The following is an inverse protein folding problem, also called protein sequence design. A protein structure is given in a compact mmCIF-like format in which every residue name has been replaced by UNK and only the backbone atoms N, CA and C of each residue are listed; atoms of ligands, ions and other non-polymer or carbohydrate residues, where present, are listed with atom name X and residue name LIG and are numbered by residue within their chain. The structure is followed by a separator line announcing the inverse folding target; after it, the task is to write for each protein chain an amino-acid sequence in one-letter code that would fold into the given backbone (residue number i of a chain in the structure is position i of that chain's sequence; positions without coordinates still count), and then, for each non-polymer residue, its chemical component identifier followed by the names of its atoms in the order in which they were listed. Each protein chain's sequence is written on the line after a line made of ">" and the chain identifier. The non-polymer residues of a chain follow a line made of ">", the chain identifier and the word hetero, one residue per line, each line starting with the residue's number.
data_IF_220109179157
#
_entry.id   IF_220109179157
#
_cell.length_a   1.000
_cell.length_b   1.000
_cell.length_c   1.000
_cell.angle_alpha   90.00
_cell.angle_beta   90.00
_cell.angle_gamma   90.00
#
_symmetry.space_group_name_H-M   'P 1'
#
loop_
_entity.id
_entity.type
_entity.pdbx_description
1 polymer ?
#
# COMPACT_ATOMS: atom_id res chain seq x y z
N UNK A 1 -3.46 4.65 25.35
CA UNK A 1 -3.15 5.38 23.24
C UNK A 1 -2.08 3.87 23.10
N UNK A 2 -2.68 2.79 22.98
CA UNK A 2 -1.15 2.07 21.97
C UNK A 2 -1.20 2.60 20.91
N UNK A 3 0.69 3.22 20.68
CA UNK A 3 0.46 4.17 19.62
C UNK A 3 1.32 2.74 18.47
N UNK A 4 0.61 3.04 17.54
CA UNK A 4 1.28 1.92 16.53
C UNK A 4 2.29 2.45 15.61
N UNK A 5 3.30 1.52 16.11
CA UNK A 5 4.62 1.13 15.32
C UNK A 5 4.16 1.94 13.62
N UNK A 6 4.52 2.90 13.37
CA UNK A 6 4.49 3.57 11.57
C UNK A 6 5.59 3.70 11.35
N UNK A 7 5.57 2.28 9.93
CA UNK A 7 6.63 3.13 8.77
C UNK A 7 6.34 4.38 8.33
N UNK A 8 7.46 5.12 7.97
CA UNK A 8 7.00 6.36 7.10
C UNK A 8 7.23 5.81 5.68
N UNK A 9 6.49 5.76 4.72
CA UNK A 9 7.17 5.71 2.80
C UNK A 9 6.00 6.76 2.45
N UNK A 10 6.19 6.53 1.26
CA UNK A 10 5.10 7.71 0.19
C UNK A 10 4.75 6.70 -0.97
N UNK A 11 3.15 6.49 -1.24
CA UNK A 11 2.07 6.06 -1.90
C UNK A 11 1.08 6.45 -1.72
N UNK A 12 0.59 6.20 -3.29
CA UNK A 12 -1.09 6.99 -3.19
C UNK A 12 -1.94 5.79 -2.74
N UNK A 13 -1.91 4.86 -2.48
CA UNK A 13 -2.43 3.95 -1.14
C UNK A 13 -2.70 4.92 -0.04
N UNK A 14 -1.83 5.65 0.21
CA UNK A 14 -2.08 6.18 1.38
C UNK A 14 -3.26 7.16 0.85
N UNK A 15 -3.66 7.98 0.36
CA UNK A 15 -5.25 8.65 -0.08
C UNK A 15 -6.08 7.59 -0.11
N UNK A 16 -6.28 6.77 -0.71
CA UNK A 16 -7.14 5.61 -1.20
C UNK A 16 -7.37 5.16 0.29
N UNK A 17 -6.56 4.60 1.40
CA UNK A 17 -6.52 4.47 3.37
C UNK A 17 -7.14 5.43 3.54
N UNK A 18 -7.74 6.72 3.29
CA UNK A 18 -8.87 7.82 3.76
C UNK A 18 -10.20 7.07 3.39
N UNK A 19 -9.75 6.68 2.53
CA UNK A 19 -11.53 6.71 1.71
C UNK A 19 -12.32 5.48 1.74
N UNK A 20 -11.72 4.09 1.46
CA UNK A 20 -11.97 3.06 2.07
C UNK A 20 -10.90 1.90 3.03
N UNK A 21 -11.62 1.22 3.62
CA UNK A 21 -10.44 -0.11 4.43
C UNK A 21 -9.47 -0.26 3.65
N UNK A 22 -8.26 -0.47 3.89
CA UNK A 22 -7.38 -0.72 3.18
C UNK A 22 -6.27 -1.33 4.37
N UNK A 23 -5.40 -2.50 3.61
CA UNK A 23 -4.12 -3.12 4.64
C UNK A 23 -3.59 -3.50 3.66
N UNK A 24 -2.21 -3.68 3.51
CA UNK A 24 -1.25 -3.87 2.70
C UNK A 24 -0.46 -5.12 2.82
N UNK A 25 0.59 -5.78 2.42
CA UNK A 25 1.18 -6.87 2.69
C UNK A 25 2.35 -6.89 2.02
N UNK A 26 3.40 -6.59 3.25
CA UNK A 26 4.69 -7.14 3.03
C UNK A 26 5.57 -8.52 3.42
N UNK A 27 6.07 -8.93 2.32
CA UNK A 27 7.27 -10.33 2.37
C UNK A 27 8.16 -10.10 2.23
N UNK A 28 8.99 -11.50 3.05
CA UNK A 28 10.55 -11.22 2.61
C UNK A 28 10.94 -11.50 0.50
N UNK A 29 10.80 -10.36 0.40
CA UNK A 29 11.26 -10.39 -1.17
C UNK A 29 12.34 -9.97 -1.36
N UNK A 30 13.44 -9.43 -0.46
CA UNK A 30 14.52 -9.04 -0.38
C UNK A 30 15.41 -9.41 1.04
N UNK A 31 16.76 -8.90 0.93
CA UNK A 31 16.95 -9.12 2.57
C UNK A 31 17.40 -8.21 3.17
N UNK A 32 16.85 -8.68 4.81
CA UNK A 32 16.94 -7.49 5.81
C UNK A 32 18.03 -5.98 5.42
N UNK A 33 17.92 -5.53 5.84
CA UNK A 33 18.85 -4.00 5.53
C UNK A 33 19.05 -2.97 4.13
N UNK A 34 18.57 -3.99 3.24
CA UNK A 34 18.33 -3.40 1.72
C UNK A 34 17.82 -2.27 1.83
N UNK A 35 18.45 -1.02 1.22
CA UNK A 35 17.50 0.45 1.47
C UNK A 35 17.20 0.43 -0.01
N UNK A 36 15.26 0.82 -0.15
CA UNK A 36 14.72 1.25 -1.28
C UNK A 36 15.28 1.76 -1.96
N UNK A 37 15.16 2.20 -3.13
CA UNK A 37 15.70 2.68 -4.12
C UNK A 37 16.60 3.04 -4.14
N UNK A 38 17.39 1.66 -4.41
CA UNK A 38 19.10 1.30 -4.57
C UNK A 38 19.07 0.02 -5.68
N UNK A 39 20.04 0.18 -6.67
CA UNK A 39 20.56 -0.78 -7.09
C UNK A 39 20.54 -2.51 -6.74
N UNK A 40 20.98 -2.64 -5.18
CA UNK A 40 20.84 -3.78 -4.61
C UNK A 40 19.89 -4.36 -4.58
N UNK A 41 18.27 -3.78 -4.31
CA UNK A 41 17.55 -3.77 -4.25
C UNK A 41 16.72 -4.28 -5.44
N UNK A 42 17.26 -3.65 -7.07
CA UNK A 42 16.69 -3.63 -8.35
C UNK A 42 17.12 -5.26 -8.47
N UNK A 43 18.64 -5.67 -8.47
CA UNK A 43 19.11 -6.52 -8.00
C UNK A 43 18.95 -8.09 -7.96
N UNK A 44 18.05 -7.73 -6.71
CA UNK A 44 17.33 -9.25 -5.66
C UNK A 44 15.91 -9.26 -6.49
N UNK A 45 15.20 -8.48 -6.36
CA UNK A 45 14.13 -8.61 -7.72
C UNK A 45 13.92 -10.08 -8.50
N UNK A 46 15.09 -10.22 -9.23
CA UNK A 46 14.87 -11.42 -10.29
C UNK A 46 15.23 -12.69 -9.37
N UNK A 47 16.04 -12.70 -7.75
CA UNK A 47 15.96 -14.05 -7.56
C UNK A 47 15.23 -15.25 -6.77
N UNK A 48 15.22 -15.83 -6.66
CA UNK A 48 14.39 -17.22 -6.81
C UNK A 48 13.26 -17.48 -5.30
N UNK A 49 13.94 -16.59 -4.64
CA UNK A 49 13.73 -15.70 -2.94
C UNK A 49 12.86 -15.17 -3.36
N UNK A 50 13.23 -13.65 -4.48
CA UNK A 50 12.23 -12.73 -4.34
C UNK A 50 9.88 -13.59 -4.62
N UNK A 51 10.89 -14.61 -5.59
CA UNK A 51 9.67 -15.04 -6.17
C UNK A 51 9.01 -16.18 -5.46
N UNK A 52 9.53 -16.20 -4.45
CA UNK A 52 8.85 -17.17 -3.43
C UNK A 52 8.06 -16.28 -2.65
N UNK A 53 8.65 -15.14 -2.32
CA UNK A 53 8.20 -14.15 -1.47
C UNK A 53 6.70 -13.81 -1.85
N UNK A 54 6.80 -13.05 -3.46
CA UNK A 54 6.03 -12.76 -4.12
C UNK A 54 4.52 -14.12 -4.20
N UNK A 55 5.01 -14.81 -4.66
CA UNK A 55 4.07 -15.88 -4.18
C UNK A 55 3.62 -16.40 -2.87
N UNK A 56 3.91 -15.98 -1.70
CA UNK A 56 3.71 -15.58 -0.64
C UNK A 56 2.50 -14.87 -0.62
N UNK A 57 3.00 -13.28 -0.75
CA UNK A 57 1.81 -12.45 -0.43
C UNK A 57 0.77 -12.88 -1.42
N UNK A 58 0.97 -13.04 -2.88
CA UNK A 58 -0.26 -13.06 -4.00
C UNK A 58 -0.85 -13.90 -2.93
N UNK A 59 -1.07 -15.47 -1.99
CA UNK A 59 -1.81 -16.37 -1.72
C UNK A 59 -2.28 -15.58 -0.38
N UNK A 60 -1.24 -14.95 0.34
CA UNK A 60 -1.72 -14.35 1.58
C UNK A 60 -3.24 -13.21 1.21
N UNK A 61 -3.00 -12.11 0.21
CA UNK A 61 -4.09 -11.23 -0.07
C UNK A 61 -5.34 -11.74 -0.56
N UNK A 62 -4.88 -13.36 -1.66
CA UNK A 62 -6.33 -13.70 -1.91
C UNK A 62 -6.92 -14.47 -0.92
N UNK A 63 -6.31 -15.17 -0.40
CA UNK A 63 -7.36 -15.71 1.06
C UNK A 63 -7.60 -14.80 1.78
N UNK A 64 -7.08 -13.41 2.02
CA UNK A 64 -7.72 -12.35 2.92
C UNK A 64 -8.70 -11.82 2.41
N UNK A 65 -9.04 -11.92 0.65
CA UNK A 65 -9.82 -11.21 -0.22
C UNK A 65 -11.63 -12.44 0.13
N UNK A 66 -10.80 -14.10 -0.17
CA UNK A 66 -11.85 -15.33 0.17
C UNK A 66 -12.41 -14.93 1.41
N UNK A 67 -11.96 -14.24 2.67
CA UNK A 67 -12.09 -14.70 4.07
C UNK A 67 -12.91 -13.27 4.01
N UNK A 68 -13.16 -12.13 3.51
CA UNK A 68 -13.65 -11.12 3.65
C UNK A 68 -15.13 -11.11 3.12
N UNK A 69 -15.05 -11.97 1.73
CA UNK A 69 -16.18 -12.32 0.78
C UNK A 69 -17.00 -13.21 1.46
N UNK A 70 -16.67 -14.16 2.03
CA UNK A 70 -17.27 -15.47 2.78
C UNK A 70 -17.87 -15.36 4.08
N UNK A 71 -17.27 -13.67 4.53
CA UNK A 71 -17.45 -13.37 5.93
C UNK A 71 -17.98 -11.59 6.43
N UNK A 72 -19.01 -11.26 5.76
CA UNK A 72 -19.32 -9.68 6.06
C UNK A 72 -19.15 -9.20 6.82
N UNK A 73 -19.06 -9.67 8.26
CA UNK A 73 -18.82 -9.68 9.55
C UNK A 73 -17.12 -8.57 9.21
N UNK A 74 -16.36 -9.25 8.52
CA UNK A 74 -14.98 -8.77 8.37
C UNK A 74 -15.22 -7.22 8.11
N UNK A 75 -15.72 -6.49 6.65
CA UNK A 75 -16.50 -5.15 6.10
C UNK A 75 -16.97 -4.55 7.14
N UNK A 76 -18.02 -5.20 8.06
CA UNK A 76 -18.51 -3.94 9.13
C UNK A 76 -17.94 -3.59 9.67
N UNK A 77 -16.58 -4.34 10.74
CA UNK A 77 -15.92 -3.93 11.49
C UNK A 77 -14.70 -3.22 10.69
N UNK A 78 -14.23 -3.37 9.70
CA UNK A 78 -12.97 -2.60 8.83
C UNK A 78 -13.91 -1.22 8.78
N UNK A 79 -15.11 -1.09 8.16
CA UNK A 79 -15.33 0.38 8.44
C UNK A 79 -15.67 0.72 9.22
N UNK A 80 -16.37 0.63 10.32
CA UNK A 80 -16.57 0.80 11.67
C UNK A 80 -14.91 1.38 12.04
N UNK A 81 -14.06 0.90 11.75
CA UNK A 81 -12.70 1.24 12.31
C UNK A 81 -12.72 1.95 11.82
N UNK A 82 -12.18 2.25 10.41
CA UNK A 82 -12.08 3.13 9.48
C UNK A 82 -12.39 4.81 9.73
N UNK A 83 -14.14 4.72 9.87
CA UNK A 83 -14.75 5.47 10.49
C UNK A 83 -14.33 6.39 11.75
N UNK A 84 -14.04 5.52 13.09
CA UNK A 84 -13.47 5.86 14.14
C UNK A 84 -12.28 6.83 13.73
N UNK A 85 -11.17 6.29 13.02
CA UNK A 85 -9.93 6.80 12.46
C UNK A 85 -9.88 7.85 11.95
N UNK A 86 -10.73 7.91 11.37
CA UNK A 86 -10.98 9.63 10.40
C UNK A 86 -11.95 10.48 11.53
N UNK A 87 -12.99 9.93 11.57
CA UNK A 87 -13.98 10.83 12.76
C UNK A 87 -14.89 11.37 11.67
N UNK A 88 -15.01 12.62 11.77
CA UNK A 88 -15.28 13.42 11.46
C UNK A 88 -14.41 14.48 10.08
N UNK A 89 -13.45 14.17 10.05
CA UNK A 89 -12.44 14.14 8.84
C UNK A 89 -12.50 14.03 7.44
N UNK A 90 -12.41 14.91 6.07
CA UNK A 90 -12.62 14.04 4.82
C UNK A 90 -11.18 13.91 4.27
N UNK A 91 -10.49 13.25 3.40
CA UNK A 91 -9.57 12.98 2.46
C UNK A 91 -9.71 14.63 1.71
N UNK A 92 -8.54 15.25 1.51
CA UNK A 92 -8.58 16.48 0.61
C UNK A 92 -7.04 16.00 0.29
N UNK A 93 -7.52 16.11 -1.49
CA UNK A 93 -6.04 15.81 -2.14
C UNK A 93 -5.35 17.21 -2.14
N UNK A 94 -3.85 16.63 -1.26
CA UNK A 94 -2.54 17.43 -1.07
C UNK A 94 -2.27 18.28 -2.58
N UNK A 95 -2.53 17.31 -3.89
CA UNK A 95 -2.08 18.50 -4.79
C UNK A 95 -3.33 19.26 -4.99
N UNK A 96 -2.98 20.31 -5.54
CA UNK A 96 -4.02 21.32 -6.46
C UNK A 96 -4.10 20.96 -7.53
N UNK A 97 -5.50 21.60 -7.91
CA UNK A 97 -6.54 20.85 -8.81
C UNK A 97 -5.54 21.79 -10.43
N UNK A 98 -5.00 22.28 -9.79
CA UNK A 98 -4.69 23.25 -11.61
C UNK A 98 -3.26 22.56 -11.70
N UNK A 99 -2.50 21.74 -10.61
CA UNK A 99 -1.22 21.18 -11.22
C UNK A 99 -1.56 19.86 -12.01
N UNK A 100 -0.82 20.30 -13.21
CA UNK A 100 -0.60 18.70 -13.93
C UNK A 100 0.89 18.05 -14.05
N UNK A 101 1.22 16.86 -14.38
CA UNK A 101 2.71 16.53 -14.51
C UNK A 101 3.37 17.50 -15.94
N UNK A 102 4.30 17.44 -15.89
CA UNK A 102 4.71 17.84 -17.49
C UNK A 102 4.95 16.66 -18.39
N UNK A 103 4.15 16.83 -19.75
CA UNK A 103 4.10 16.18 -20.53
C UNK A 103 6.02 15.52 -21.00
N UNK A 104 6.71 14.62 -20.22
CA UNK A 104 7.31 14.12 -21.12
C UNK A 104 8.02 13.57 -21.98
N UNK A 105 6.72 13.38 -23.35
CA UNK A 105 6.74 13.11 -24.59
C UNK A 105 6.87 14.25 -25.76
N UNK A 106 6.72 15.83 -25.00
CA UNK A 106 6.89 16.56 -25.50
C UNK A 106 8.62 16.52 -26.35
N UNK A 107 8.66 16.66 -27.63
CA UNK A 107 9.98 16.66 -28.13
C UNK A 107 10.58 18.43 -28.01
N UNK A 108 11.70 18.51 -28.00
CA UNK A 108 12.41 19.97 -27.79
C UNK A 108 12.06 20.59 -28.91
N UNK A 109 11.58 21.52 -29.17
CA UNK A 109 11.16 22.36 -30.07
C UNK A 109 12.75 22.98 -30.78
#
# INVERSE_FOLDING_TARGET
>A
RQREEVGMGTTDVGDVSWIVPTAQCHTACFAIGTGFHTWQLVTQGKLPAAHKGLILAAKTIASTAADCLRNPAIFTRAKAELKKRIGTRSYVCPIPRDVMPDDLCKKPG
#
